data_IF_977246924453
#
_entry.id   IF_977246924453
#
_cell.length_a   1.000
_cell.length_b   1.000
_cell.length_c   1.000
_cell.angle_alpha   90.00
_cell.angle_beta   90.00
_cell.angle_gamma   90.00
#
_symmetry.space_group_name_H-M   'P 1'
#
loop_
_entity.id
_entity.type
_entity.pdbx_description
1 polymer ?
#
# COMPACT_ATOMS: atom_id res chain seq x y z
N UNK A 1 -21.46 17.03 -14.04
CA UNK A 1 -21.83 16.67 -12.49
C UNK A 1 -20.96 17.34 -11.26
N UNK A 2 -20.95 18.01 -10.03
CA UNK A 2 -20.35 18.27 -9.46
C UNK A 2 -18.89 16.99 -8.89
N UNK A 3 -18.10 17.12 -8.96
CA UNK A 3 -17.14 15.86 -7.90
C UNK A 3 -16.19 16.63 -7.33
N UNK A 4 -15.92 16.49 -5.80
CA UNK A 4 -15.73 17.01 -4.40
C UNK A 4 -14.39 16.27 -4.83
N UNK A 5 -13.54 17.36 -4.62
CA UNK A 5 -12.07 17.14 -4.29
C UNK A 5 -11.44 17.46 -3.60
N UNK A 6 -10.30 16.85 -2.47
CA UNK A 6 -9.57 16.96 -1.73
C UNK A 6 -8.38 17.50 -2.16
N UNK A 7 -8.08 18.50 -1.15
CA UNK A 7 -6.86 19.16 -1.73
C UNK A 7 -5.65 19.39 -0.46
N UNK A 8 -4.15 19.51 -0.47
CA UNK A 8 -3.55 19.65 0.24
C UNK A 8 -2.41 19.19 0.24
N UNK A 9 -1.31 19.24 1.21
CA UNK A 9 -0.10 18.45 1.59
C UNK A 9 -0.11 17.08 2.25
N UNK A 10 -1.15 17.04 2.36
CA UNK A 10 -1.52 15.61 3.17
C UNK A 10 -1.77 14.65 1.91
N UNK A 11 -2.59 14.92 1.01
CA UNK A 11 -3.43 14.53 0.36
C UNK A 11 -1.92 14.00 -1.35
N UNK A 12 -1.38 15.21 -1.08
CA UNK A 12 0.03 15.03 -1.90
C UNK A 12 1.15 14.18 -1.26
N UNK A 13 1.29 14.20 0.27
CA UNK A 13 2.30 12.74 0.23
C UNK A 13 1.69 12.05 0.45
N UNK A 14 0.31 11.18 0.67
CA UNK A 14 -0.50 10.39 0.69
C UNK A 14 0.18 9.65 -0.24
N UNK A 15 -0.39 10.42 -1.83
CA UNK A 15 -0.25 9.90 -3.22
C UNK A 15 1.08 9.51 -3.85
N UNK A 16 2.04 10.35 -3.26
CA UNK A 16 3.93 10.07 -3.22
C UNK A 16 3.96 8.74 -2.69
N UNK A 17 3.64 8.89 -1.57
CA UNK A 17 3.87 7.55 -0.95
C UNK A 17 3.33 6.24 -1.47
N UNK A 18 2.17 6.21 -1.44
CA UNK A 18 1.49 5.40 -2.71
C UNK A 18 2.21 5.27 -4.04
N UNK A 19 2.50 5.96 -4.86
CA UNK A 19 3.38 6.13 -6.19
C UNK A 19 4.68 5.21 -6.03
N UNK A 20 5.39 5.44 -4.52
CA UNK A 20 6.28 4.99 -3.98
C UNK A 20 6.54 3.41 -3.69
N UNK A 21 5.05 3.10 -3.33
CA UNK A 21 4.58 1.73 -2.78
C UNK A 21 4.80 0.85 -3.34
N UNK A 22 5.23 -0.64 -2.67
CA UNK A 22 5.12 -1.91 -3.09
C UNK A 22 3.49 -2.59 -2.91
N UNK A 23 3.67 -3.76 -3.98
CA UNK A 23 2.32 -4.39 -3.81
C UNK A 23 2.21 -5.37 -2.41
N UNK A 24 1.28 -5.78 -1.94
CA UNK A 24 0.75 -6.32 -0.60
C UNK A 24 1.44 -5.32 0.22
N UNK A 25 2.20 -4.70 0.24
CA UNK A 25 2.29 -4.02 1.64
C UNK A 25 1.67 -1.77 2.15
N UNK A 26 1.69 -1.75 3.42
CA UNK A 26 1.24 -0.79 3.73
C UNK A 26 2.08 0.21 4.12
N UNK A 27 2.68 1.04 3.15
CA UNK A 27 3.51 2.08 2.85
C UNK A 27 2.79 3.12 4.17
N UNK A 28 4.08 3.57 5.44
CA UNK A 28 3.50 4.80 5.95
C UNK A 28 4.69 5.79 6.18
N UNK A 29 4.26 7.35 6.30
CA UNK A 29 4.64 8.08 6.24
C UNK A 29 5.63 7.85 8.15
N UNK A 30 6.92 9.25 8.37
CA UNK A 30 7.54 9.09 9.26
C UNK A 30 6.40 9.15 10.52
N UNK A 31 5.28 10.67 10.31
CA UNK A 31 4.53 11.25 10.98
C UNK A 31 3.52 10.15 11.31
N UNK A 32 2.92 9.17 10.54
CA UNK A 32 2.03 8.41 10.95
C UNK A 32 2.79 7.30 11.69
N UNK A 33 3.94 6.51 11.40
CA UNK A 33 4.53 5.64 12.28
C UNK A 33 4.58 5.92 13.72
N UNK A 34 4.98 7.50 13.92
CA UNK A 34 5.13 8.08 15.32
C UNK A 34 3.79 8.17 15.75
N UNK A 35 2.16 8.62 15.77
CA UNK A 35 1.20 8.67 16.13
C UNK A 35 0.88 7.28 16.63
N UNK A 36 1.00 5.70 15.76
CA UNK A 36 0.55 4.58 15.40
C UNK A 36 1.94 3.97 16.79
N UNK A 37 3.02 4.41 16.79
CA UNK A 37 3.23 3.89 18.14
C UNK A 37 3.38 4.45 19.35
N UNK A 38 2.66 5.93 19.40
CA UNK A 38 2.51 6.58 20.46
C UNK A 38 0.95 6.07 21.06
N UNK A 39 -0.07 5.16 20.05
CA UNK A 39 -1.25 4.85 20.39
C UNK A 39 -0.91 3.67 21.71
N UNK A 40 -0.03 2.90 21.40
CA UNK A 40 0.96 2.25 22.31
C UNK A 40 -0.42 0.63 22.04
N UNK A 41 -0.86 0.62 20.94
CA UNK A 41 -2.02 -1.00 20.35
C UNK A 41 -1.35 -2.10 19.87
N UNK A 42 -0.10 -1.73 20.01
CA UNK A 42 1.16 -2.89 19.32
C UNK A 42 1.03 -3.03 17.75
N UNK A 43 1.16 -1.82 16.96
CA UNK A 43 1.23 -1.90 15.81
C UNK A 43 2.73 -2.26 15.56
N UNK A 44 2.97 -3.00 14.53
CA UNK A 44 4.98 -3.50 14.20
C UNK A 44 5.06 -2.68 12.67
N UNK A 45 6.25 -2.36 12.74
CA UNK A 45 6.41 -1.00 11.63
C UNK A 45 7.94 -2.09 11.21
N UNK A 46 8.34 -2.27 10.20
CA UNK A 46 9.55 -2.34 9.80
C UNK A 46 10.15 -1.05 8.59
N UNK A 47 11.40 -0.53 9.24
CA UNK A 47 12.17 0.75 8.53
C UNK A 47 12.05 -0.02 6.98
N UNK A 48 11.77 1.28 5.94
CA UNK A 48 11.74 1.11 4.51
C UNK A 48 13.15 1.35 4.14
N UNK A 49 13.34 2.90 4.43
CA UNK A 49 14.21 3.81 4.08
C UNK A 49 13.92 4.78 4.27
N UNK A 50 15.23 5.94 3.32
CA UNK A 50 14.49 7.22 2.82
C UNK A 50 13.82 7.51 1.51
N UNK A 51 12.48 7.83 1.40
CA UNK A 51 12.19 8.36 0.62
C UNK A 51 11.78 10.12 -0.05
N UNK A 52 11.98 10.00 -1.48
CA UNK A 52 12.48 11.67 -1.72
C UNK A 52 10.74 12.01 -1.75
N UNK A 53 10.53 13.17 -1.30
CA UNK A 53 9.21 13.68 -1.53
C UNK A 53 9.16 15.13 -1.91
N UNK A 54 9.19 15.34 -3.17
CA UNK A 54 8.62 16.62 -3.73
C UNK A 54 8.67 17.61 -2.48
N UNK A 55 9.26 18.84 -2.14
CA UNK A 55 8.75 20.00 -1.07
C UNK A 55 9.05 19.59 -0.07
N UNK A 56 9.38 18.71 0.37
CA UNK A 56 9.91 17.78 1.90
C UNK A 56 11.06 17.35 2.21
N UNK A 57 11.93 17.10 1.13
CA UNK A 57 12.99 16.62 1.01
C UNK A 57 13.12 15.14 0.80
N UNK A 58 14.04 14.46 1.79
CA UNK A 58 14.38 12.51 1.80
C UNK A 58 13.69 12.85 3.15
N UNK A 59 12.82 11.62 3.39
CA UNK A 59 11.53 11.38 4.72
C UNK A 59 11.72 10.11 4.73
N UNK A 60 12.07 9.43 6.50
CA UNK A 60 11.89 7.99 6.70
C UNK A 60 10.74 7.33 6.52
N UNK A 61 10.58 6.62 6.05
CA UNK A 61 9.48 5.85 5.66
C UNK A 61 9.34 4.31 6.30
N UNK A 62 8.36 3.79 6.49
CA UNK A 62 7.90 2.42 7.06
C UNK A 62 7.10 1.65 6.19
N UNK A 63 7.21 0.20 6.36
CA UNK A 63 6.04 -0.40 6.34
C UNK A 63 5.27 -1.01 7.33
N UNK A 64 3.95 -0.76 7.36
CA UNK A 64 3.27 -1.47 8.90
C UNK A 64 3.44 -2.85 8.14
N UNK A 65 3.37 -3.67 9.18
CA UNK A 65 3.34 -5.71 8.56
C UNK A 65 2.42 -6.23 9.95
N UNK A 66 2.22 -5.45 10.41
CA UNK A 66 1.08 -6.32 11.15
C UNK A 66 0.45 -5.28 12.73
N UNK A 67 -0.28 -5.68 13.58
CA UNK A 67 -1.41 -5.21 14.77
C UNK A 67 -0.86 -6.49 15.82
N UNK A 68 -0.40 -6.09 17.15
CA UNK A 68 -0.58 -7.19 18.09
C UNK A 68 -2.62 -7.77 18.23
N UNK A 69 -2.96 -8.53 18.30
CA UNK A 69 -4.11 -9.53 18.13
C UNK A 69 -4.58 -9.28 17.38
N UNK A 70 -4.00 -9.35 16.02
CA UNK A 70 -4.42 -9.70 14.47
C UNK A 70 -4.35 -10.67 14.02
N UNK A 71 -5.18 -11.88 14.15
CA UNK A 71 -5.35 -13.56 13.58
C UNK A 71 -5.57 -13.71 12.65
N UNK A 72 -5.49 -12.65 11.59
CA UNK A 72 -6.09 -13.55 10.37
C UNK A 72 -4.70 -13.58 9.17
N UNK A 73 -4.45 -14.27 8.56
CA UNK A 73 -3.33 -14.45 7.90
C UNK A 73 -3.09 -13.57 6.12
N UNK A 74 -1.93 -12.35 6.85
CA UNK A 74 -1.51 -11.70 5.93
C UNK A 74 -1.38 -12.07 4.90
N UNK A 75 -1.26 -11.60 3.30
CA UNK A 75 -0.78 -11.69 2.03
C UNK A 75 0.86 -12.11 1.95
N UNK A 76 1.86 -12.95 1.93
CA UNK A 76 2.83 -12.67 1.74
C UNK A 76 3.34 -11.77 0.58
N UNK A 77 4.34 -10.79 1.12
CA UNK A 77 4.51 -9.84 0.09
C UNK A 77 5.49 -10.57 -0.92
N UNK A 78 5.33 -10.12 -2.13
CA UNK A 78 6.15 -11.21 -3.58
C UNK A 78 7.96 -10.34 -3.13
N UNK A 79 8.70 -11.17 -2.93
CA UNK A 79 10.23 -10.77 -3.38
C UNK A 79 10.29 -10.21 -4.82
N UNK A 80 10.62 -8.56 -4.43
CA UNK A 80 10.99 -8.07 -5.74
C UNK A 80 12.41 -7.65 -6.12
N UNK A 81 13.14 -8.21 -6.78
CA UNK A 81 14.28 -8.29 -7.59
C UNK A 81 14.84 -7.11 -8.22
N UNK A 82 15.57 -5.81 -7.74
CA UNK A 82 16.07 -4.83 -9.10
C UNK A 82 15.86 -5.28 -10.04
N UNK A 83 15.41 -4.91 -11.31
CA UNK A 83 15.47 -4.99 -12.83
C UNK A 83 14.32 -5.98 -13.14
N UNK A 84 13.21 -6.38 -12.23
CA UNK A 84 12.32 -7.18 -12.73
C UNK A 84 11.04 -6.18 -13.05
N UNK A 85 10.33 -6.06 -13.87
CA UNK A 85 9.15 -5.96 -13.84
C UNK A 85 7.95 -5.76 -13.22
N UNK A 86 7.76 -6.29 -12.19
CA UNK A 86 7.10 -6.71 -11.13
C UNK A 86 5.55 -5.86 -11.08
N UNK A 87 5.26 -4.70 -11.62
CA UNK A 87 4.01 -3.85 -12.13
C UNK A 87 3.31 -4.86 -12.85
N UNK A 88 4.40 -5.03 -14.12
CA UNK A 88 3.54 -5.62 -15.65
C UNK A 88 3.00 -6.99 -14.71
N UNK A 89 3.42 -7.89 -14.02
CA UNK A 89 3.18 -9.67 -13.52
C UNK A 89 2.08 -9.28 -12.95
N UNK A 90 2.24 -8.31 -11.75
CA UNK A 90 0.77 -8.15 -10.97
C UNK A 90 -0.55 -7.17 -11.29
N UNK A 91 -0.26 -5.95 -12.55
CA UNK A 91 -1.22 -5.87 -13.93
C UNK A 91 -1.61 -7.38 -13.95
N UNK A 92 -0.41 -8.00 -14.55
CA UNK A 92 -1.79 -9.09 -15.13
C UNK A 92 -2.20 -10.26 -14.08
N UNK A 93 -1.67 -10.44 -13.12
CA UNK A 93 -2.76 -11.33 -12.11
C UNK A 93 -4.03 -10.40 -11.43
N UNK A 94 -4.17 -9.34 -11.30
CA UNK A 94 -5.43 -8.44 -11.18
C UNK A 94 -6.51 -8.53 -12.06
N UNK A 95 -5.84 -8.57 -13.82
CA UNK A 95 -6.63 -8.46 -14.98
C UNK A 95 -7.05 -9.67 -14.54
N UNK A 96 -6.39 -10.81 -14.56
CA UNK A 96 -7.01 -12.65 -14.63
C UNK A 96 -7.94 -12.82 -13.67
N UNK A 97 -7.69 -12.05 -12.23
CA UNK A 97 -8.26 -12.38 -11.48
C UNK A 97 -9.66 -11.95 -11.27
N UNK A 98 -10.03 -10.51 -11.88
CA UNK A 98 -11.27 -9.64 -12.23
C UNK A 98 -11.95 -10.66 -13.20
N UNK A 99 -11.24 -10.95 -14.53
CA UNK A 99 -11.61 -12.08 -15.74
C UNK A 99 -12.35 -13.41 -15.00
N UNK A 100 -11.56 -13.89 -14.14
CA UNK A 100 -12.64 -15.30 -12.72
C UNK A 100 -14.03 -14.78 -12.02
N UNK A 101 -13.28 -13.46 -11.84
CA UNK A 101 -14.73 -13.20 -10.53
C UNK A 101 -15.39 -12.97 -11.81
N UNK A 102 -15.54 -12.16 -13.10
CA UNK A 102 -16.68 -11.91 -14.29
C UNK A 102 -17.35 -12.51 -14.37
N UNK A 103 -16.84 -13.88 -14.95
CA UNK A 103 -17.11 -15.08 -15.15
C UNK A 103 -17.87 -15.88 -14.49
N UNK A 104 -17.25 -16.21 -13.29
CA UNK A 104 -18.67 -16.63 -12.21
C UNK A 104 -19.39 -16.25 -11.72
N UNK A 105 -19.69 -14.71 -11.95
CA UNK A 105 -20.60 -13.70 -11.48
C UNK A 105 -21.93 -13.81 -12.70
N UNK A 106 -21.46 -14.55 -14.13
CA UNK A 106 -22.41 -14.25 -15.27
C UNK A 106 -22.95 -16.02 -15.13
N UNK A 107 -21.91 -16.93 -14.62
CA UNK A 107 -22.47 -18.24 -14.51
C UNK A 107 -23.06 -18.57 -13.43
N UNK A 108 -23.11 -17.85 -12.06
CA UNK A 108 -24.68 -17.66 -11.07
C UNK A 108 -25.28 -17.27 -11.80
N UNK A 109 -26.00 -16.22 -13.10
CA UNK A 109 -27.37 -15.51 -13.21
C UNK A 109 -27.87 -16.23 -14.14
N UNK A 110 -27.38 -17.75 -14.82
CA UNK A 110 -28.00 -18.44 -15.69
C UNK A 110 -28.21 -19.58 -15.37
#
# INVERSE_FOLDING_TARGET
>A
MPRYCLFGDTVNTASRIESTGLPYRIHISQNTMRILHNLKEGYKMNFRGKTELKGKGLEDTYWLVGKRGFTKTLPQPPEIKAGQPWQEIINREIKAAMKISKKKFIDQQS
#
